data_IF_181685285505
#
_entry.id   IF_181685285505
#
_cell.length_a   1.000
_cell.length_b   1.000
_cell.length_c   1.000
_cell.angle_alpha   90.00
_cell.angle_beta   90.00
_cell.angle_gamma   90.00
#
_symmetry.space_group_name_H-M   'P 1'
#
loop_
_entity.id
_entity.type
_entity.pdbx_description
1 polymer ?
#
# COMPACT_ATOMS: atom_id res chain seq x y z
N UNK A 1 -15.66 -15.92 6.80
CA UNK A 1 -13.86 -15.82 6.50
C UNK A 1 -13.19 -14.77 5.86
N UNK A 2 -14.24 -13.67 5.13
CA UNK A 2 -13.98 -12.29 4.88
C UNK A 2 -13.50 -11.54 5.61
N UNK A 3 -13.74 -11.09 6.97
CA UNK A 3 -13.38 -10.03 7.77
C UNK A 3 -11.84 -9.78 7.53
N UNK A 4 -10.75 -10.45 7.21
CA UNK A 4 -9.46 -10.33 7.75
C UNK A 4 -9.24 -9.79 6.15
N UNK A 5 -9.73 -10.20 5.62
CA UNK A 5 -9.25 -9.45 4.00
C UNK A 5 -9.50 -8.46 4.19
N UNK A 6 -11.22 -7.70 4.26
CA UNK A 6 -11.69 -6.75 4.88
C UNK A 6 -10.86 -5.52 5.68
N UNK A 7 -10.39 -6.04 6.35
CA UNK A 7 -9.73 -5.40 7.27
C UNK A 7 -8.42 -4.99 7.29
N UNK A 8 -7.85 -6.12 6.50
CA UNK A 8 -6.17 -5.90 5.91
C UNK A 8 -6.39 -4.94 4.49
N UNK A 9 -7.28 -4.87 3.65
CA UNK A 9 -7.71 -4.15 2.79
C UNK A 9 -7.93 -2.72 3.09
N UNK A 10 -8.78 -2.25 3.94
CA UNK A 10 -9.10 -1.08 4.86
C UNK A 10 -8.09 -0.38 4.84
N UNK A 11 -7.01 -1.15 5.74
CA UNK A 11 -5.82 -0.66 6.58
C UNK A 11 -4.44 -0.31 5.34
N UNK A 12 -4.87 -0.60 4.25
CA UNK A 12 -3.35 -0.52 3.30
C UNK A 12 -3.60 1.10 2.80
N UNK A 13 -1.68 1.45 2.70
CA UNK A 13 -1.88 2.74 2.46
C UNK A 13 -2.40 2.97 1.10
N UNK A 14 -3.01 4.17 0.85
CA UNK A 14 -3.47 4.48 -0.68
C UNK A 14 -4.84 3.75 -0.59
N UNK A 15 -5.78 3.32 0.16
CA UNK A 15 -6.84 2.70 0.61
C UNK A 15 -7.79 4.11 1.24
N UNK A 16 -8.60 4.85 0.39
CA UNK A 16 -9.79 5.56 0.77
C UNK A 16 -11.31 4.90 1.71
N UNK A 17 -11.70 4.10 0.97
CA UNK A 17 -12.72 3.49 1.07
C UNK A 17 -12.66 2.15 0.45
N UNK A 18 -13.64 0.98 1.37
CA UNK A 18 -13.69 -0.27 0.58
C UNK A 18 -15.61 -0.12 0.07
N UNK A 19 -15.50 -1.36 -0.73
CA UNK A 19 -16.66 -1.13 -1.68
C UNK A 19 -17.28 -2.74 -1.25
N UNK A 20 -18.35 -2.84 -0.56
CA UNK A 20 -18.93 -4.40 0.16
C UNK A 20 -20.06 -4.65 -0.97
N UNK A 21 -20.28 -5.95 -1.40
CA UNK A 21 -21.67 -6.15 -1.71
C UNK A 21 -22.12 -7.04 -0.91
N UNK A 22 -23.62 -6.58 -0.68
CA UNK A 22 -24.11 -7.49 0.28
C UNK A 22 -25.41 -7.80 -0.17
N UNK A 23 -25.98 -9.02 -0.05
CA UNK A 23 -26.70 -9.29 -0.60
C UNK A 23 -28.36 -9.74 0.88
N UNK A 24 -27.73 -10.10 2.13
CA UNK A 24 -27.79 -10.95 3.30
C UNK A 24 -27.96 -9.69 4.33
N UNK A 25 -28.53 -9.25 5.19
CA UNK A 25 -28.29 -8.60 6.78
C UNK A 25 -27.17 -8.97 7.01
N UNK A 26 -27.07 -10.64 7.58
CA UNK A 26 -25.61 -11.08 7.93
C UNK A 26 -24.10 -11.00 7.48
N UNK A 27 -24.23 -10.98 6.14
CA UNK A 27 -23.04 -10.08 5.33
C UNK A 27 -22.45 -8.67 5.68
N UNK A 28 -23.48 -7.91 5.90
CA UNK A 28 -23.09 -6.36 6.49
C UNK A 28 -22.81 -6.59 7.50
N UNK A 29 -23.19 -6.88 8.56
CA UNK A 29 -23.51 -7.16 10.41
C UNK A 29 -21.28 -7.64 10.16
N UNK A 30 -21.48 -9.16 9.40
CA UNK A 30 -19.71 -9.72 9.19
C UNK A 30 -18.95 -8.76 8.49
N UNK A 31 -19.17 -7.60 7.78
CA UNK A 31 -18.17 -6.74 7.34
C UNK A 31 -17.64 -5.53 8.36
N UNK A 32 -18.92 -5.14 8.80
CA UNK A 32 -18.64 -4.16 9.80
C UNK A 32 -17.65 -4.57 10.81
N UNK A 33 -17.97 -6.22 11.38
CA UNK A 33 -17.65 -6.90 12.52
C UNK A 33 -15.51 -6.57 11.84
N UNK A 34 -15.83 -6.55 10.84
CA UNK A 34 -13.81 -6.71 10.15
C UNK A 34 -13.15 -5.86 10.88
N UNK A 35 -13.61 -4.64 11.21
CA UNK A 35 -13.23 -3.33 11.24
C UNK A 35 -12.89 -3.26 13.01
N UNK A 36 -13.32 -3.89 13.92
CA UNK A 36 -13.53 -4.11 14.73
C UNK A 36 -11.93 -5.11 15.47
N UNK A 37 -11.40 -5.78 14.40
CA UNK A 37 -10.45 -6.79 14.78
C UNK A 37 -8.91 -6.03 14.25
N UNK A 38 -8.15 -6.61 14.95
CA UNK A 38 -6.64 -6.09 14.86
C UNK A 38 -5.58 -7.39 14.37
N UNK A 39 -5.24 -6.92 12.83
CA UNK A 39 -3.82 -8.00 12.95
C UNK A 39 -3.04 -7.30 13.35
N UNK A 40 -1.95 -8.21 14.09
CA UNK A 40 -0.59 -8.00 14.55
C UNK A 40 0.21 -7.79 13.46
N UNK A 41 1.35 -7.20 13.66
CA UNK A 41 2.41 -6.29 12.48
C UNK A 41 2.72 -7.28 12.13
N UNK A 42 3.39 -8.67 12.62
CA UNK A 42 4.09 -9.72 12.16
C UNK A 42 3.08 -10.66 10.93
N UNK A 43 1.59 -10.93 11.55
CA UNK A 43 0.83 -11.58 10.71
C UNK A 43 0.58 -10.52 9.25
N UNK A 44 -0.05 -8.80 9.77
CA UNK A 44 0.20 -7.83 8.63
C UNK A 44 1.18 -8.02 7.55
N UNK A 45 2.96 -8.45 7.85
CA UNK A 45 3.81 -7.93 7.27
C UNK A 45 4.09 -9.35 6.29
N UNK A 46 3.39 -10.77 7.21
CA UNK A 46 3.35 -11.91 6.32
C UNK A 46 2.39 -11.77 4.60
N UNK A 47 1.39 -11.16 5.46
CA UNK A 47 0.23 -10.83 4.16
C UNK A 47 0.57 -10.35 3.36
N UNK A 48 1.44 -9.21 3.11
CA UNK A 48 1.81 -8.09 2.08
C UNK A 48 2.91 -9.06 1.34
N UNK A 49 3.66 -9.88 2.20
CA UNK A 49 5.03 -10.66 1.54
C UNK A 49 4.35 -11.40 0.48
N UNK A 50 3.25 -12.34 1.00
CA UNK A 50 2.95 -13.49 -0.06
C UNK A 50 2.01 -13.00 -0.99
N UNK A 51 1.38 -11.69 -0.27
CA UNK A 51 0.51 -11.06 -1.56
C UNK A 51 1.01 -10.02 -2.32
N UNK A 52 2.33 -9.76 -2.31
CA UNK A 52 2.92 -8.90 -3.15
C UNK A 52 2.89 -9.14 -4.81
N UNK A 53 2.72 -8.74 -5.61
CA UNK A 53 2.83 -9.01 -7.34
C UNK A 53 4.11 -8.83 -7.64
N UNK A 54 4.79 -10.36 -8.77
CA UNK A 54 6.08 -9.42 -8.96
C UNK A 54 5.91 -8.28 -9.85
N UNK A 55 6.74 -7.18 -10.28
CA UNK A 55 6.87 -5.99 -10.58
C UNK A 55 6.95 -6.22 -12.03
N UNK A 56 6.39 -6.55 -13.24
CA UNK A 56 6.77 -6.73 -14.48
C UNK A 56 6.96 -5.57 -15.70
N UNK A 57 7.56 -5.70 -16.17
CA UNK A 57 8.24 -4.52 -17.29
C UNK A 57 6.62 -4.11 -17.68
N UNK A 58 6.17 -2.48 -17.99
CA UNK A 58 6.72 -1.34 -17.83
C UNK A 58 6.99 -1.08 -16.42
N UNK A 59 6.38 -1.60 -15.43
CA UNK A 59 6.15 -0.99 -13.85
C UNK A 59 7.15 -0.72 -13.38
N UNK A 60 8.47 -1.62 -13.46
CA UNK A 60 9.69 -1.17 -13.15
C UNK A 60 9.97 0.10 -13.31
N UNK A 61 9.89 1.26 -14.30
CA UNK A 61 9.86 2.32 -14.36
C UNK A 61 9.08 3.56 -13.16
N UNK A 62 8.50 2.65 -12.73
CA UNK A 62 7.24 3.70 -11.38
C UNK A 62 8.60 3.30 -9.65
N UNK A 63 9.19 2.72 -9.94
CA UNK A 63 10.61 2.40 -8.73
C UNK A 63 10.72 3.54 -8.80
N UNK A 64 11.55 3.94 -7.29
CA UNK A 64 12.08 4.93 -6.64
C UNK A 64 13.45 5.11 -7.27
N UNK A 65 14.24 4.58 -7.74
CA UNK A 65 15.83 4.57 -8.51
C UNK A 65 15.69 5.11 -9.34
N UNK A 66 14.09 4.34 -10.54
CA UNK A 66 14.08 5.14 -12.06
C UNK A 66 13.12 6.75 -12.33
N UNK A 67 12.44 6.38 -11.16
CA UNK A 67 12.13 7.82 -10.66
C UNK A 67 12.47 8.86 -10.22
N UNK A 68 13.48 8.40 -9.50
CA UNK A 68 14.72 9.69 -8.76
C UNK A 68 15.83 9.91 -10.13
N UNK A 69 15.96 9.08 -10.97
CA UNK A 69 17.19 9.24 -12.56
C UNK A 69 15.80 10.29 -12.99
N UNK A 70 14.48 9.82 -13.50
CA UNK A 70 13.27 10.66 -14.54
C UNK A 70 13.75 12.24 -13.37
N UNK A 71 13.28 12.40 -12.52
CA UNK A 71 13.35 13.83 -11.81
C UNK A 71 14.69 14.46 -11.66
N UNK A 72 15.83 14.04 -12.03
CA UNK A 72 17.18 14.74 -11.21
C UNK A 72 17.25 14.61 -10.11
N UNK A 73 16.91 13.63 -9.28
CA UNK A 73 17.00 13.59 -7.51
C UNK A 73 16.11 14.57 -7.04
N UNK A 74 14.87 15.02 -7.81
CA UNK A 74 13.89 16.06 -7.24
C UNK A 74 13.01 15.41 -7.26
N UNK A 75 12.12 16.36 -5.41
CA UNK A 75 11.17 15.14 -5.39
C UNK A 75 9.96 15.53 -6.13
N UNK A 76 9.40 15.12 -6.92
CA UNK A 76 8.18 15.13 -7.45
C UNK A 76 6.65 14.40 -6.83
N UNK A 77 6.05 15.08 -6.65
CA UNK A 77 4.64 14.06 -6.52
C UNK A 77 4.18 15.03 -4.78
N UNK A 78 3.86 16.25 -4.69
CA UNK A 78 2.94 15.72 -3.22
C UNK A 78 1.43 14.81 -3.07
N UNK A 79 1.84 13.38 -2.48
CA UNK A 79 0.59 12.96 -1.78
C UNK A 79 1.00 12.66 -0.43
N UNK A 80 -0.20 12.68 0.26
CA UNK A 80 0.20 12.36 1.54
C UNK A 80 0.55 10.46 2.53
N UNK A 81 1.56 11.04 3.38
CA UNK A 81 1.95 9.77 3.66
C UNK A 81 1.48 8.80 3.83
N UNK A 82 0.14 8.53 3.57
CA UNK A 82 -1.04 7.37 3.74
C UNK A 82 -1.01 6.96 2.19
N UNK A 83 -0.80 7.63 1.20
CA UNK A 83 -0.87 7.28 -0.17
C UNK A 83 -0.14 5.98 -0.68
N UNK A 84 1.26 6.15 -0.53
CA UNK A 84 2.28 4.89 -0.21
C UNK A 84 3.55 4.83 0.74
N UNK A 85 3.96 4.22 1.61
CA UNK A 85 4.91 4.26 2.36
C UNK A 85 6.15 4.99 1.32
N UNK A 86 6.69 6.03 1.92
CA UNK A 86 7.50 6.59 1.12
C UNK A 86 8.84 5.81 0.70
N UNK A 87 8.62 6.02 -0.31
CA UNK A 87 10.36 5.49 -0.78
C UNK A 87 10.65 6.86 -0.75
N UNK A 88 11.82 7.07 0.55
CA UNK A 88 12.72 7.82 0.79
C UNK A 88 13.98 7.92 -0.73
N UNK A 89 14.16 8.37 -1.47
CA UNK A 89 14.55 8.85 -2.30
C UNK A 89 16.13 10.05 -1.52
N UNK A 90 17.15 9.18 -0.78
CA UNK A 90 18.30 10.23 -0.54
C UNK A 90 18.21 10.11 -1.83
N UNK A 91 19.08 11.54 -2.25
CA UNK A 91 19.86 12.01 -2.81
C UNK A 91 21.06 11.87 -2.54
N UNK A 92 21.53 10.40 -3.28
CA UNK A 92 23.30 10.40 -3.27
C UNK A 92 23.66 11.94 -3.63
N UNK A 93 23.78 12.41 -2.74
CA UNK A 93 24.92 13.55 -3.34
C UNK A 93 26.39 13.64 -3.11
N UNK A 94 26.75 12.65 -4.01
CA UNK A 94 27.95 12.37 -4.46
C UNK A 94 28.51 13.92 -5.70
N UNK A 95 28.94 14.45 -4.36
CA UNK A 95 29.38 15.95 -4.98
C UNK A 95 30.74 15.56 -5.92
N UNK A 96 30.85 15.48 -7.06
CA UNK A 96 31.47 15.17 -7.96
C UNK A 96 32.35 16.93 -7.86
N UNK A 97 33.22 17.10 -8.03
CA UNK A 97 33.77 18.45 -8.23
C UNK A 97 34.28 18.20 -9.36
#
# INVERSE_FOLDING_TARGET
MAQVAINWTTNRPGIRSVIVGATKHEQLVNTLGALNCEIPEELSNRLEEVSRPETPFPYSFFGSEIQGMIHGGTMTGDKPTSYRPDVLIEAGGDSVS
#
